data_IF_065270900209
#
_entry.id   IF_065270900209
#
_cell.length_a   1.000
_cell.length_b   1.000
_cell.length_c   1.000
_cell.angle_alpha   90.00
_cell.angle_beta   90.00
_cell.angle_gamma   90.00
#
_symmetry.space_group_name_H-M   'P 1'
#
loop_
_entity.id
_entity.type
_entity.pdbx_description
1 polymer ?
#
# COMPACT_ATOMS: atom_id res chain seq x y z
N UNK A 1 8.67 -12.15 -3.76
CA UNK A 1 6.96 -12.30 -3.83
C UNK A 1 5.91 -11.74 -4.54
N UNK A 2 5.51 -9.89 -4.42
CA UNK A 2 4.60 -9.03 -4.80
C UNK A 2 4.92 -8.82 -6.35
N UNK A 3 5.75 -8.37 -7.06
CA UNK A 3 6.03 -8.78 -8.48
C UNK A 3 5.47 -9.81 -9.10
N UNK A 4 6.04 -11.43 -8.67
CA UNK A 4 5.57 -12.39 -9.10
C UNK A 4 4.49 -12.84 -8.67
N UNK A 5 2.94 -12.51 -7.87
CA UNK A 5 1.91 -13.00 -7.63
C UNK A 5 0.73 -11.80 -7.77
N UNK A 6 1.37 -10.95 -8.12
CA UNK A 6 0.51 -9.78 -8.54
C UNK A 6 0.59 -9.51 -10.34
N UNK A 7 1.63 -9.83 -10.64
CA UNK A 7 2.41 -9.35 -11.91
C UNK A 7 2.53 -8.11 -12.35
N UNK A 8 2.52 -7.15 -11.49
CA UNK A 8 2.86 -5.92 -12.01
C UNK A 8 4.12 -5.76 -12.03
N UNK A 9 5.16 -4.57 -12.59
CA UNK A 9 6.51 -4.52 -12.67
C UNK A 9 7.26 -4.41 -11.38
N UNK A 10 8.46 -4.71 -11.59
CA UNK A 10 9.67 -4.88 -10.97
C UNK A 10 9.75 -3.88 -9.90
N UNK A 11 9.38 -2.71 -10.19
CA UNK A 11 9.91 -1.07 -10.25
C UNK A 11 8.36 -1.11 -9.19
N UNK A 12 6.96 -1.39 -9.76
CA UNK A 12 6.16 -1.28 -8.91
C UNK A 12 6.00 -2.39 -7.58
N UNK A 13 6.72 -3.47 -7.61
CA UNK A 13 6.86 -4.19 -6.71
C UNK A 13 7.99 -3.74 -5.21
N UNK A 14 8.65 -2.87 -5.68
CA UNK A 14 9.97 -2.54 -5.12
C UNK A 14 9.41 -1.40 -4.22
N UNK A 15 8.69 0.00 -4.88
CA UNK A 15 7.84 0.83 -4.39
C UNK A 15 6.80 0.34 -3.34
N UNK A 16 6.07 -0.56 -3.77
CA UNK A 16 4.95 -1.52 -2.93
C UNK A 16 5.62 -2.06 -1.99
N UNK A 17 6.65 -3.05 -1.50
CA UNK A 17 7.57 -2.93 -0.55
C UNK A 17 7.77 -1.81 0.34
N UNK A 18 8.84 -0.89 -0.09
CA UNK A 18 8.82 -0.05 0.70
C UNK A 18 7.48 0.93 1.18
N UNK A 19 6.53 0.56 0.63
CA UNK A 19 5.00 1.22 1.16
C UNK A 19 5.00 0.33 2.31
N UNK A 20 5.01 -1.03 1.51
CA UNK A 20 4.53 -1.89 3.60
C UNK A 20 5.45 -1.64 4.51
N UNK A 21 6.89 -1.55 4.51
CA UNK A 21 7.84 -1.21 4.94
C UNK A 21 7.50 -0.15 6.17
N UNK A 22 7.30 1.41 5.74
CA UNK A 22 6.62 2.18 5.99
C UNK A 22 5.76 2.13 6.80
N UNK A 23 4.71 2.22 6.30
CA UNK A 23 3.21 1.92 6.94
C UNK A 23 3.08 0.40 8.07
N UNK A 24 4.25 -0.32 8.13
CA UNK A 24 4.63 -1.07 9.21
C UNK A 24 5.02 -0.39 10.47
N UNK A 25 5.96 0.55 9.97
CA UNK A 25 6.60 1.40 11.45
C UNK A 25 5.57 2.53 11.62
N UNK A 26 4.24 2.59 11.03
CA UNK A 26 2.93 3.11 11.71
C UNK A 26 2.74 2.72 12.97
N UNK A 27 2.59 1.06 13.20
CA UNK A 27 2.16 0.45 14.15
C UNK A 27 2.19 1.37 15.79
N UNK A 28 3.49 2.01 15.96
CA UNK A 28 3.43 2.61 17.10
C UNK A 28 2.72 3.42 17.55
N UNK A 29 2.35 4.35 16.42
CA UNK A 29 1.37 5.26 16.60
C UNK A 29 -0.26 4.98 16.43
N UNK A 30 -0.87 4.19 16.46
CA UNK A 30 -2.54 3.51 16.95
C UNK A 30 -2.88 2.49 16.01
N UNK A 31 -1.72 2.48 14.71
CA UNK A 31 -2.63 1.08 13.90
C UNK A 31 -2.19 -0.31 14.16
N UNK A 32 -3.26 -0.82 14.17
CA UNK A 32 -4.16 -2.51 15.04
C UNK A 32 -3.18 -3.40 14.31
N UNK A 33 -2.68 -3.30 12.99
CA UNK A 33 -2.18 -3.61 12.35
C UNK A 33 -1.47 -2.93 11.00
N UNK A 34 -0.09 -3.44 10.51
CA UNK A 34 0.98 -2.95 9.42
C UNK A 34 -0.09 -3.70 7.81
N UNK A 35 0.94 -2.62 7.03
CA UNK A 35 0.13 -3.64 5.43
C UNK A 35 0.54 -5.13 5.83
N UNK A 36 0.12 -6.05 5.46
CA UNK A 36 0.24 -7.39 4.90
C UNK A 36 0.85 -7.46 3.52
N UNK A 37 1.60 -8.59 3.17
CA UNK A 37 2.06 -9.07 2.04
C UNK A 37 0.98 -9.40 0.90
N UNK A 38 -0.11 -9.72 1.32
CA UNK A 38 -1.66 -9.95 0.82
C UNK A 38 -1.57 -8.69 0.22
N UNK A 39 -1.89 -7.66 1.21
CA UNK A 39 -2.83 -6.42 0.62
C UNK A 39 -1.52 -5.42 -0.41
N UNK A 40 -0.08 -6.09 -0.36
CA UNK A 40 0.87 -5.21 -1.58
C UNK A 40 0.49 -6.27 -2.57
N UNK A 41 0.47 -7.19 -2.58
CA UNK A 41 -0.35 -8.36 -3.47
C UNK A 41 -1.75 -7.34 -4.48
N UNK A 42 -2.25 -7.41 -3.44
CA UNK A 42 -3.91 -6.64 -4.09
C UNK A 42 -3.15 -5.13 -4.69
N UNK A 43 -2.72 -4.60 -4.35
CA UNK A 43 -2.25 -3.45 -4.65
C UNK A 43 -1.73 -3.60 -5.97
N UNK A 44 -0.63 -4.57 -5.91
CA UNK A 44 0.36 -4.94 -7.40
C UNK A 44 -0.96 -5.25 -8.58
N UNK A 45 -1.89 -5.98 -8.23
CA UNK A 45 -2.87 -6.75 -9.27
C UNK A 45 -4.21 -5.43 -9.81
N UNK A 46 -4.02 -4.31 -9.00
CA UNK A 46 -4.65 -3.49 -9.51
C UNK A 46 -4.20 -2.55 -10.44
N UNK A 47 -2.49 -2.22 -10.07
CA UNK A 47 -1.79 -1.49 -10.78
C UNK A 47 -1.93 -2.15 -11.75
N UNK A 48 -1.48 -3.79 -12.53
CA UNK A 48 -1.64 -4.15 -13.41
C UNK A 48 -2.87 -4.30 -14.26
N UNK A 49 -3.93 -4.16 -13.60
CA UNK A 49 -5.14 -3.85 -14.42
C UNK A 49 -5.04 -2.27 -14.75
N UNK A 50 -4.17 -1.89 -15.14
CA UNK A 50 -4.26 -0.04 -15.34
C UNK A 50 -4.59 1.09 -14.06
N UNK A 51 -4.92 0.25 -13.16
CA UNK A 51 -5.28 1.29 -11.76
C UNK A 51 -4.04 2.21 -11.73
N UNK A 52 -4.18 3.86 -11.77
CA UNK A 52 -2.90 4.49 -11.26
C UNK A 52 -2.51 3.95 -9.81
N UNK A 53 -1.30 4.14 -9.20
CA UNK A 53 -0.82 3.50 -8.17
C UNK A 53 -1.15 3.84 -6.61
N UNK A 54 -1.29 5.54 -6.85
CA UNK A 54 -2.03 5.72 -5.53
C UNK A 54 -3.58 5.05 -5.14
N UNK A 55 -4.46 5.20 -6.11
CA UNK A 55 -5.51 4.66 -6.29
C UNK A 55 -5.60 3.10 -5.89
N UNK A 56 -4.71 2.57 -6.62
CA UNK A 56 -4.47 0.94 -6.19
C UNK A 56 -4.25 0.78 -4.11
N UNK A 57 -3.55 1.44 -4.45
CA UNK A 57 -2.75 1.36 -2.62
C UNK A 57 -4.38 1.79 -1.56
N UNK A 58 -4.74 3.34 -2.22
CA UNK A 58 -5.89 3.82 -1.16
C UNK A 58 -7.16 2.47 -0.63
N UNK A 59 -7.24 1.95 -1.87
CA UNK A 59 -8.40 0.84 -2.07
C UNK A 59 -7.85 0.03 -1.23
N UNK A 60 -6.94 -1.00 -1.74
CA UNK A 60 -6.09 -1.96 -0.69
C UNK A 60 -4.83 -1.99 0.16
N UNK A 61 -5.20 -0.83 0.56
CA UNK A 61 -4.34 -0.87 2.00
C UNK A 61 -4.62 0.07 2.80
N UNK A 62 -5.04 1.41 2.16
CA UNK A 62 -5.36 2.31 3.06
C UNK A 62 -6.90 2.32 3.91
N UNK A 63 -7.80 2.00 3.19
CA UNK A 63 -8.91 1.78 3.35
C UNK A 63 -9.20 0.52 3.72
N UNK A 64 -8.63 -0.66 3.82
CA UNK A 64 -8.20 -2.01 4.53
C UNK A 64 -7.75 -2.04 5.82
N UNK A 65 -6.37 -1.16 6.34
CA UNK A 65 -5.73 -1.06 7.64
C UNK A 65 -7.13 -0.02 8.61
N UNK A 66 -7.78 0.76 8.41
CA UNK A 66 -8.51 1.92 9.02
C UNK A 66 -9.73 2.29 8.42
N UNK A 67 -10.77 2.54 9.38
CA UNK A 67 -12.26 3.10 9.16
C UNK A 67 -11.38 4.73 9.79
N UNK A 68 -10.48 4.77 10.21
CA UNK A 68 -10.56 6.40 10.56
C UNK A 68 -10.11 7.29 9.95
N UNK A 69 -10.52 8.52 9.79
CA UNK A 69 -10.26 9.33 8.54
C UNK A 69 -8.28 9.83 8.70
N UNK A 70 -8.02 10.48 10.28
CA UNK A 70 -7.04 10.58 10.57
C UNK A 70 -5.75 9.69 10.06
N UNK A 71 -5.78 8.33 10.11
CA UNK A 71 -5.14 7.27 10.28
C UNK A 71 -5.17 7.17 8.69
N UNK A 72 -6.01 7.28 7.70
CA UNK A 72 -6.30 7.04 6.52
C UNK A 72 -4.83 8.36 6.46
N UNK A 73 -5.78 9.63 6.42
CA UNK A 73 -4.99 10.88 5.75
C UNK A 73 -3.27 10.26 6.33
N UNK A 74 -3.26 9.71 7.25
CA UNK A 74 -1.25 9.65 7.51
C UNK A 74 -0.43 7.95 6.37
N UNK A 75 -1.55 7.64 6.22
CA UNK A 75 -1.04 6.32 5.24
C UNK A 75 -1.01 7.01 3.73
N UNK A 76 -2.12 7.67 3.73
CA UNK A 76 -1.96 8.31 2.19
C UNK A 76 -1.31 9.12 1.74
N UNK A 77 -0.24 10.01 3.22
CA UNK A 77 0.79 10.68 2.48
C UNK A 77 2.00 9.76 2.67
N UNK A 78 2.27 8.87 2.94
CA UNK A 78 2.83 8.00 2.52
C UNK A 78 2.93 7.48 1.39
N UNK A 79 1.84 6.63 1.09
CA UNK A 79 1.58 6.45 -0.56
C UNK A 79 1.71 7.45 -1.23
N UNK A 80 1.47 8.21 -1.03
CA UNK A 80 2.17 9.85 -1.87
C UNK A 80 3.37 10.51 -1.52
N UNK A 81 4.27 10.16 -0.69
CA UNK A 81 5.73 10.30 -0.51
C UNK A 81 6.33 9.05 -2.22
N UNK A 82 5.60 7.74 -2.02
CA UNK A 82 6.13 6.96 -3.16
C UNK A 82 5.93 6.99 -4.46
N UNK A 83 4.67 7.28 -4.58
CA UNK A 83 4.11 7.12 -5.70
C UNK A 83 3.28 9.13 -6.07
N UNK A 84 4.47 9.52 -6.82
CA UNK A 84 4.10 10.83 -7.14
C UNK A 84 2.90 10.74 -8.42
#
# INVERSE_FOLDING_TARGET
>A
IVHRESGCTEEQALSLARLGEKVRNLREHGLAEGASTRLLIYAGRLMKQGIAARRACQVAIVWTLSDELELQRSIEEVVSSIFE
#
